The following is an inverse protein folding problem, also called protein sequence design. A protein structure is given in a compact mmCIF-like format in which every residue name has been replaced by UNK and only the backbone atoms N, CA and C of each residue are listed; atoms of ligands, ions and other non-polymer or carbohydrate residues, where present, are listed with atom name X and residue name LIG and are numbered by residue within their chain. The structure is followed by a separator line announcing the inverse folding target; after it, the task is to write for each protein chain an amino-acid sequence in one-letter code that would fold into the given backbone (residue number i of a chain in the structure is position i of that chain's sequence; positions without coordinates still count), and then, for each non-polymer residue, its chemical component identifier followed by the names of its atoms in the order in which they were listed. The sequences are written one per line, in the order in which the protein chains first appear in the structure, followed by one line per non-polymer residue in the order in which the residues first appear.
data_IF_402903332253
#
_entry.id   IF_402903332253
#
_cell.length_a   1.000
_cell.length_b   1.000
_cell.length_c   1.000
_cell.angle_alpha   90.00
_cell.angle_beta   90.00
_cell.angle_gamma   90.00
#
_symmetry.space_group_name_H-M   'P 1'
#
loop_
_entity.id
_entity.type
_entity.pdbx_description
1 polymer ?
#
# COMPACT_ATOMS: atom_id res chain seq x y z
N UNK A 1 24.00 -0.17 2.62
CA UNK A 1 23.27 -0.27 1.00
C UNK A 1 23.00 0.84 0.34
N UNK A 2 22.43 1.68 1.02
CA UNK A 2 21.97 2.77 0.86
C UNK A 2 22.98 3.65 -0.12
N UNK A 3 24.04 3.91 0.69
CA UNK A 3 25.28 4.57 0.13
C UNK A 3 26.48 3.69 -0.59
N UNK A 4 26.08 2.49 -1.00
CA UNK A 4 27.19 1.52 -1.46
C UNK A 4 25.91 0.93 -3.03
N UNK A 5 24.84 1.41 -2.91
CA UNK A 5 23.91 1.16 -4.18
C UNK A 5 23.11 2.16 -4.44
N UNK A 6 23.26 2.88 -5.49
CA UNK A 6 22.32 3.88 -5.84
C UNK A 6 21.30 3.70 -6.42
N UNK A 7 20.92 2.63 -6.96
CA UNK A 7 19.60 2.05 -7.28
C UNK A 7 18.61 1.72 -6.54
N UNK A 8 19.07 1.48 -5.10
CA UNK A 8 18.30 1.21 -3.93
C UNK A 8 17.65 2.33 -3.63
N UNK A 9 16.60 2.23 -3.19
CA UNK A 9 15.33 4.14 -2.76
C UNK A 9 14.99 3.55 -1.36
N UNK A 10 14.97 2.15 -1.27
CA UNK A 10 14.45 1.50 0.24
C UNK A 10 15.19 0.56 0.69
N UNK A 11 15.43 0.89 1.61
CA UNK A 11 16.53 -0.30 2.62
C UNK A 11 15.48 -0.60 3.62
N UNK A 12 14.93 -2.05 4.39
CA UNK A 12 14.31 -2.33 5.25
C UNK A 12 14.82 -3.59 5.99
N UNK A 13 14.85 -3.64 7.36
CA UNK A 13 15.18 -4.61 8.49
C UNK A 13 13.88 -6.07 8.56
N UNK A 14 14.43 -7.22 8.82
CA UNK A 14 12.91 -8.28 9.22
C UNK A 14 12.62 -7.24 10.58
N UNK A 15 11.34 -8.13 11.26
CA UNK A 15 10.48 -7.77 12.00
C UNK A 15 10.84 -8.96 13.29
N UNK A 16 10.77 -8.45 14.35
CA UNK A 16 10.17 -9.88 15.94
C UNK A 16 8.93 -9.09 15.82
N UNK A 17 7.93 -9.88 16.41
CA UNK A 17 6.50 -9.40 16.42
C UNK A 17 6.63 -9.12 18.07
N UNK A 18 6.21 -8.50 18.97
CA UNK A 18 5.81 -8.07 20.07
C UNK A 18 4.61 -7.98 20.56
N UNK A 19 4.64 -8.75 22.16
CA UNK A 19 3.14 -8.66 22.66
C UNK A 19 2.86 -7.75 23.22
N UNK A 20 1.82 -7.36 23.92
CA UNK A 20 1.35 -6.07 24.71
C UNK A 20 2.39 -5.99 26.06
N UNK A 21 3.24 -7.03 26.47
CA UNK A 21 3.50 -7.20 27.51
C UNK A 21 5.35 -6.90 26.86
N UNK A 22 5.38 -6.62 26.17
CA UNK A 22 6.85 -6.53 24.77
C UNK A 22 7.69 -7.89 24.78
N UNK A 23 7.00 -8.69 24.99
CA UNK A 23 8.20 -9.87 24.73
C UNK A 23 7.34 -11.19 23.28
N UNK A 24 8.71 -11.07 22.81
CA UNK A 24 8.67 -11.40 21.28
C UNK A 24 8.26 -13.41 21.35
N UNK A 25 6.98 -12.78 20.76
CA UNK A 25 6.26 -14.18 20.01
C UNK A 25 6.31 -14.75 18.55
N UNK A 26 7.05 -14.18 17.81
CA UNK A 26 7.14 -14.18 16.31
C UNK A 26 8.28 -13.14 15.65
N UNK A 27 8.60 -13.95 14.47
CA UNK A 27 9.65 -13.19 13.56
C UNK A 27 8.73 -13.18 12.23
N UNK A 28 8.81 -12.06 11.52
CA UNK A 28 8.35 -11.59 10.17
C UNK A 28 9.00 -10.97 9.40
N UNK A 29 8.82 -11.67 8.17
CA UNK A 29 9.51 -10.87 6.52
C UNK A 29 8.69 -10.94 5.97
N UNK A 30 8.79 -9.24 5.16
CA UNK A 30 7.51 -8.94 4.18
C UNK A 30 8.21 -9.53 2.93
N UNK A 31 9.15 -10.28 2.86
CA UNK A 31 9.78 -10.97 1.20
C UNK A 31 9.90 -9.70 0.00
N UNK A 32 9.79 -8.90 0.83
CA UNK A 32 10.10 -7.45 -0.60
C UNK A 32 11.72 -7.05 -1.11
N UNK A 33 12.37 -8.17 -0.95
CA UNK A 33 13.56 -7.99 -1.79
C UNK A 33 13.64 -7.93 -3.08
N UNK A 34 13.41 -6.85 -3.57
CA UNK A 34 13.15 -6.53 -5.00
C UNK A 34 14.06 -5.61 -5.57
N UNK A 35 15.25 -6.44 -6.40
CA UNK A 35 16.31 -6.07 -6.83
C UNK A 35 16.47 -6.27 -8.66
N UNK A 36 15.28 -6.47 -9.50
CA UNK A 36 15.37 -6.13 -10.78
C UNK A 36 15.29 -5.13 -11.31
N UNK A 37 16.21 -5.04 -12.33
CA UNK A 37 16.23 -4.09 -13.56
C UNK A 37 15.14 -3.62 -13.39
N UNK A 38 14.02 -4.34 -14.11
CA UNK A 38 12.71 -4.08 -14.64
C UNK A 38 11.55 -3.28 -13.32
N UNK A 39 11.25 -1.85 -13.79
CA UNK A 39 10.29 -1.79 -13.03
C UNK A 39 8.72 -3.06 -12.97
N UNK A 40 8.60 -2.81 -14.03
CA UNK A 40 7.46 -3.95 -14.43
C UNK A 40 7.73 -4.99 -13.67
N UNK A 41 9.02 -5.74 -13.12
CA UNK A 41 9.17 -7.03 -12.79
C UNK A 41 8.74 -6.35 -10.93
N UNK A 42 9.49 -5.52 -10.78
CA UNK A 42 9.64 -5.35 -9.14
C UNK A 42 7.96 -5.03 -8.84
N UNK A 43 7.14 -4.32 -9.50
CA UNK A 43 6.10 -3.81 -9.25
C UNK A 43 5.09 -4.86 -9.53
N UNK A 44 5.05 -5.90 -10.21
CA UNK A 44 4.20 -7.62 -9.86
C UNK A 44 5.27 -8.25 -8.78
N UNK A 45 6.29 -8.31 -8.67
CA UNK A 45 6.29 -8.87 -7.41
C UNK A 45 5.55 -8.52 -6.33
N UNK A 46 5.76 -6.65 -6.19
CA UNK A 46 4.97 -6.53 -5.17
C UNK A 46 3.69 -6.59 -4.82
N UNK A 47 2.88 -6.80 -6.07
CA UNK A 47 1.46 -7.48 -5.71
C UNK A 47 1.41 -8.64 -5.48
N UNK A 48 2.13 -9.44 -6.13
CA UNK A 48 2.03 -11.00 -5.90
C UNK A 48 2.55 -11.21 -4.20
N UNK A 49 3.47 -10.50 -3.54
CA UNK A 49 3.59 -10.56 -2.28
C UNK A 49 2.47 -10.08 -1.17
N UNK A 50 1.73 -10.69 -0.78
CA UNK A 50 0.88 -9.92 0.40
C UNK A 50 1.77 -10.07 1.72
N UNK A 51 1.65 -8.47 2.90
CA UNK A 51 2.45 -8.84 4.11
C UNK A 51 1.61 -7.66 4.37
N UNK A 52 2.32 -7.47 5.75
CA UNK A 52 2.20 -5.93 6.83
C UNK A 52 2.66 -4.79 6.49
N UNK A 53 3.50 -4.55 5.28
CA UNK A 53 4.02 -3.55 4.73
C UNK A 53 5.03 -3.14 5.86
N UNK A 54 5.45 -3.81 6.37
CA UNK A 54 7.00 -3.38 7.27
C UNK A 54 7.62 -2.46 7.10
N UNK A 55 8.08 -2.70 5.72
CA UNK A 55 9.21 -1.77 5.06
C UNK A 55 8.97 -0.67 4.92
N UNK A 56 7.71 -0.14 4.83
CA UNK A 56 7.29 1.22 5.46
C UNK A 56 8.37 1.88 6.47
N UNK A 57 8.74 1.11 7.35
CA UNK A 57 9.76 1.68 8.18
C UNK A 57 11.43 1.81 7.78
N UNK A 58 11.22 1.37 6.80
CA UNK A 58 12.35 1.44 6.31
C UNK A 58 12.86 2.73 5.83
N UNK A 59 14.38 2.81 6.03
CA UNK A 59 15.35 4.08 5.37
C UNK A 59 15.39 4.27 4.18
N UNK A 60 14.79 5.54 3.98
CA UNK A 60 14.33 5.60 2.64
C UNK A 60 14.81 6.81 1.50
N UNK A 61 15.81 7.06 0.31
CA UNK A 61 15.88 8.22 -0.49
C UNK A 61 14.70 9.46 -0.36
N UNK A 62 15.33 10.70 0.48
CA UNK A 62 14.34 11.60 0.66
C UNK A 62 14.06 12.23 -0.76
N UNK A 63 14.69 12.40 -1.54
CA UNK A 63 14.58 12.82 -3.36
C UNK A 63 13.70 12.07 -3.58
N UNK A 64 13.77 10.80 -3.78
CA UNK A 64 13.00 9.79 -4.14
C UNK A 64 11.71 9.49 -3.63
N UNK A 65 11.47 9.90 -2.40
CA UNK A 65 10.29 9.96 -1.61
C UNK A 65 9.32 11.44 -1.81
N UNK A 66 10.16 12.14 -1.84
CA UNK A 66 9.36 13.57 -2.71
C UNK A 66 8.71 13.39 -3.66
N UNK A 67 9.53 12.49 -4.92
CA UNK A 67 8.62 12.69 -6.06
C UNK A 67 7.55 11.70 -5.89
N UNK A 68 7.37 10.98 -4.66
CA UNK A 68 5.73 10.11 -5.06
C UNK A 68 4.84 10.74 -4.20
N UNK A 69 3.25 9.97 -4.29
CA UNK A 69 2.55 10.90 -3.92
C UNK A 69 2.40 10.96 -1.88
N UNK A 70 3.49 10.76 -1.31
CA UNK A 70 3.42 10.42 0.15
C UNK A 70 2.95 9.61 0.74
N UNK A 71 2.77 9.78 2.03
CA UNK A 71 1.86 8.62 2.92
C UNK A 71 0.35 9.00 2.51
N UNK A 72 -0.55 8.26 1.65
CA UNK A 72 -2.14 9.01 1.80
C UNK A 72 -3.13 8.48 2.88
N UNK A 73 -4.46 9.67 2.81
CA UNK A 73 -4.66 8.85 4.02
C UNK A 73 -6.15 8.29 3.87
N UNK A 74 -5.61 6.48 3.29
CA UNK A 74 -6.76 6.24 2.41
C UNK A 74 -6.38 4.70 2.90
N UNK A 75 -7.13 3.89 3.28
CA UNK A 75 -7.35 2.53 3.92
C UNK A 75 -5.98 1.74 2.89
N UNK A 76 -4.61 1.18 3.40
CA UNK A 76 -3.59 0.56 2.81
C UNK A 76 -2.57 1.70 1.96
N UNK A 77 -2.86 3.02 2.57
CA UNK A 77 -1.76 3.98 2.31
C UNK A 77 -0.10 3.70 2.25
N UNK A 78 0.26 2.78 3.06
CA UNK A 78 1.72 2.00 3.21
C UNK A 78 1.51 1.12 2.30
N UNK A 79 0.72 0.76 1.66
CA UNK A 79 0.99 -0.33 0.15
C UNK A 79 0.70 0.71 -1.42
N UNK A 80 -0.06 1.58 -0.99
CA UNK A 80 0.10 2.65 -2.12
C UNK A 80 1.08 3.31 -2.21
N UNK A 81 2.31 3.95 -1.51
CA UNK A 81 3.93 4.12 -1.05
C UNK A 81 4.66 3.17 -1.72
N UNK A 82 4.25 2.28 -1.40
CA UNK A 82 5.07 0.95 -1.99
C UNK A 82 5.19 0.58 -2.92
N UNK A 83 4.00 0.87 -3.56
CA UNK A 83 3.50 0.58 -4.96
C UNK A 83 4.31 1.91 -6.38
N UNK A 84 4.32 2.93 -5.24
CA UNK A 84 5.08 4.06 -5.47
C UNK A 84 6.24 3.91 -5.79
N UNK A 85 7.06 3.81 -4.44
CA UNK A 85 8.36 3.86 -4.04
C UNK A 85 8.81 3.21 -5.41
N UNK A 86 8.66 1.31 -5.63
CA UNK A 86 8.96 0.36 -6.26
C UNK A 86 9.33 0.94 -7.78
N UNK A 87 8.53 1.66 -8.16
CA UNK A 87 8.40 2.34 -9.51
C UNK A 87 10.07 3.17 -9.48
N UNK A 88 10.62 3.93 -8.55
CA UNK A 88 11.65 4.75 -9.00
C UNK A 88 12.66 4.08 -8.37
N UNK A 89 12.73 2.80 -7.61
CA UNK A 89 13.87 1.83 -7.73
C UNK A 89 14.05 0.52 -6.63
N UNK A 90 15.07 0.37 -6.58
CA UNK A 90 15.00 -1.15 -5.81
C UNK A 90 15.13 -1.11 -4.42
N UNK A 91 14.00 -2.58 -4.00
CA UNK A 91 14.20 -2.48 -2.30
C UNK A 91 14.79 -3.28 -1.84
N UNK A 92 15.91 -3.09 -1.04
CA UNK A 92 16.73 -3.85 -0.04
C UNK A 92 15.98 -4.43 1.21
N UNK A 93 15.76 -5.95 1.72
CA UNK A 93 15.34 -6.58 2.68
C UNK A 93 16.99 -6.72 3.33
N UNK A 94 16.97 -5.99 4.27
CA UNK A 94 18.10 -6.68 5.19
C UNK A 94 17.73 -7.73 5.87
N UNK A 95 18.28 -9.00 6.04
CA UNK A 95 18.30 -10.22 6.69
C UNK A 95 18.41 -9.89 8.25
N UNK A 96 18.50 -9.14 8.95
CA UNK A 96 19.02 -8.66 10.52
C UNK A 96 17.29 -8.04 10.77
N UNK A 97 17.18 -8.76 12.27
CA UNK A 97 16.11 -8.74 12.89
C UNK A 97 16.04 -6.71 13.45
N UNK A 98 15.71 -6.01 13.28
CA UNK A 98 16.03 -4.56 13.75
C UNK A 98 14.96 -3.52 13.73
N UNK A 99 13.92 -4.21 13.31
CA UNK A 99 12.50 -3.59 14.03
C UNK A 99 11.67 -4.40 14.95
N UNK A 100 11.48 -3.34 15.65
CA UNK A 100 10.58 -4.36 16.88
C UNK A 100 8.92 -3.91 16.41
N UNK A 101 7.98 -4.73 16.14
CA UNK A 101 6.45 -4.50 16.17
C UNK A 101 5.85 -4.78 17.08
N UNK A 102 5.10 -4.40 18.13
CA UNK A 102 4.12 -4.40 18.73
C UNK A 102 2.79 -4.87 18.37
N UNK A 103 1.95 -6.11 18.44
CA UNK A 103 1.04 -6.01 18.02
C UNK A 103 -0.12 -6.29 19.18
N UNK A 104 -1.29 -5.64 19.32
CA UNK A 104 -2.05 -5.66 20.44
C UNK A 104 -3.61 -5.32 19.69
N UNK A 105 -4.57 -5.66 20.45
CA UNK A 105 -6.18 -6.30 19.85
C UNK A 105 -6.65 -4.99 19.93
N UNK A 106 -5.84 -3.37 20.02
CA UNK A 106 -6.38 -2.02 19.85
C UNK A 106 -6.59 -1.38 18.30
N UNK A 107 -5.20 -2.15 17.88
CA UNK A 107 -4.70 -2.45 16.45
C UNK A 107 -5.72 -1.64 15.42
N UNK A 108 -5.67 -0.92 14.73
CA UNK A 108 -6.66 -0.09 13.73
C UNK A 108 -7.12 -1.33 12.50
N UNK A 109 -6.68 -2.02 12.37
CA UNK A 109 -6.90 -3.18 11.58
C UNK A 109 -7.15 -4.43 12.02
N UNK A 110 -7.82 -4.45 12.95
CA UNK A 110 -8.01 -5.45 14.34
C UNK A 110 -9.24 -5.29 14.57
N UNK A 111 -9.54 -3.54 15.05
CA UNK A 111 -10.70 -3.28 15.44
C UNK A 111 -11.48 -3.23 14.04
N UNK A 112 -11.20 -2.49 13.31
CA UNK A 112 -11.93 -1.82 12.38
C UNK A 112 -12.08 -3.10 11.03
N UNK A 113 -13.70 -3.40 10.60
CA UNK A 113 -14.15 -4.40 9.59
C UNK A 113 -14.04 -3.93 8.39
N UNK A 114 -13.94 -2.74 7.82
CA UNK A 114 -14.16 -1.96 6.83
C UNK A 114 -12.95 -0.95 6.68
N UNK A 115 -12.58 -1.18 4.95
CA UNK A 115 -11.73 0.18 4.47
C UNK A 115 -12.04 1.26 4.22
N UNK A 116 -13.69 1.36 4.69
CA UNK A 116 -14.54 2.59 4.47
C UNK A 116 -14.03 2.98 6.50
N UNK A 117 -14.28 2.32 7.12
CA UNK A 117 -13.84 2.92 8.57
C UNK A 117 -12.15 3.36 8.68
N UNK A 118 -12.10 2.31 8.15
CA UNK A 118 -10.31 2.56 8.06
C UNK A 118 -10.08 4.06 7.40
N UNK A 119 -10.10 4.34 6.08
CA UNK A 119 -10.63 5.59 5.72
C UNK A 119 -11.04 6.82 6.45
N UNK A 120 -12.18 6.75 7.38
CA UNK A 120 -12.77 7.87 8.11
C UNK A 120 -11.36 7.30 9.29
N UNK A 121 -11.02 7.05 10.02
CA UNK A 121 -9.97 6.56 11.32
C UNK A 121 -9.13 7.33 10.83
N UNK A 122 -8.21 6.94 9.35
CA UNK A 122 -7.16 8.23 9.18
C UNK A 122 -7.71 9.83 8.79
N UNK A 123 -9.08 9.57 8.64
CA UNK A 123 -9.72 10.88 7.67
C UNK A 123 -10.12 11.23 8.27
N UNK A 124 -10.91 11.88 9.58
CA UNK A 124 -11.99 11.95 10.20
C UNK A 124 -13.51 13.12 9.20
N UNK A 125 -12.59 13.82 8.51
CA UNK A 125 -13.83 14.57 7.42
C UNK A 125 -14.24 14.08 6.33
N UNK A 126 -13.96 13.21 6.27
CA UNK A 126 -14.41 11.61 5.23
C UNK A 126 -15.86 11.00 5.95
N UNK A 127 -15.70 11.18 6.88
CA UNK A 127 -17.32 10.83 7.63
C UNK A 127 -18.20 10.88 7.35
N UNK A 128 -18.18 11.91 6.04
CA UNK A 128 -19.43 12.62 5.99
C UNK A 128 -19.75 12.38 3.97
N UNK A 129 -18.52 11.93 3.78
CA UNK A 129 -18.65 11.60 2.23
C UNK A 129 -19.05 9.98 1.92
N UNK A 130 -19.23 10.02 0.35
CA UNK A 130 -19.29 8.43 -0.46
C UNK A 130 -18.12 8.04 -0.61
N UNK A 131 -17.21 7.06 0.69
CA UNK A 131 -16.12 6.70 0.01
C UNK A 131 -16.55 5.55 -0.70
N UNK A 132 -15.22 5.81 -1.67
CA UNK A 132 -14.94 3.93 -2.52
C UNK A 132 -13.18 3.89 -2.29
N UNK A 133 -13.39 3.26 -1.25
CA UNK A 133 -11.31 3.09 -1.10
C UNK A 133 -10.92 2.14 -1.96
N UNK A 134 -11.39 1.59 -2.78
CA UNK A 134 -11.11 0.13 -3.32
C UNK A 134 -10.70 1.10 -4.80
N UNK A 135 -11.55 1.84 -4.88
CA UNK A 135 -11.44 2.90 -6.29
C UNK A 135 -10.36 3.93 -6.23
N UNK A 136 -10.70 4.56 -5.50
CA UNK A 136 -9.90 5.09 -4.72
C UNK A 136 -7.93 4.81 -4.61
N UNK A 137 -7.60 3.73 -4.22
CA UNK A 137 -6.42 2.64 -4.45
C UNK A 137 -5.88 2.47 -5.70
N UNK A 138 -6.92 2.07 -6.66
CA UNK A 138 -6.71 1.65 -8.00
C UNK A 138 -6.60 2.97 -8.67
N UNK A 139 -7.31 4.08 -8.31
CA UNK A 139 -6.57 4.88 -9.05
C UNK A 139 -5.27 6.00 -8.25
N UNK A 140 -4.90 5.70 -7.33
CA UNK A 140 -3.82 6.19 -6.82
C UNK A 140 -2.48 5.26 -7.27
N UNK A 141 -2.98 3.99 -7.70
CA UNK A 141 -1.77 3.10 -8.30
C UNK A 141 -1.49 3.39 -9.81
N UNK A 142 -2.91 4.07 -10.57
CA UNK A 142 -2.79 4.10 -11.80
C UNK A 142 -1.87 5.59 -12.16
N UNK A 143 -2.24 6.54 -10.82
CA UNK A 143 -1.56 7.84 -11.10
C UNK A 143 0.23 7.42 -10.73
N UNK A 144 0.37 6.66 -9.75
CA UNK A 144 2.00 6.30 -9.31
C UNK A 144 2.36 5.74 -10.67
N UNK A 145 2.16 5.12 -11.65
CA UNK A 145 2.44 4.70 -12.54
C UNK A 145 2.99 5.53 -13.68
N UNK A 146 1.88 6.56 -14.10
CA UNK A 146 1.59 7.76 -14.60
C UNK A 146 2.64 8.43 -14.41
N UNK A 147 2.85 9.05 -12.77
CA UNK A 147 3.95 10.00 -12.26
C UNK A 147 5.32 9.81 -12.81
N UNK A 148 5.57 7.94 -12.24
CA UNK A 148 7.04 7.60 -12.32
C UNK A 148 7.46 7.76 -13.44
N UNK A 149 9.10 8.33 -13.19
CA UNK A 149 10.12 8.57 -14.07
C UNK A 149 10.53 7.15 -14.82
N UNK A 150 10.11 6.35 -15.60
CA UNK A 150 9.74 4.70 -16.24
C UNK A 150 9.65 5.33 -17.74
N UNK A 151 10.37 4.46 -18.55
CA UNK A 151 9.81 4.45 -19.56
C UNK A 151 8.36 4.16 -20.51
N UNK A 152 8.25 4.63 -21.28
CA UNK A 152 6.60 3.97 -22.00
C UNK A 152 6.08 2.39 -21.72
N UNK A 153 7.11 1.73 -22.70
CA UNK A 153 6.84 0.59 -22.15
C UNK A 153 7.13 0.14 -20.96
N UNK A 154 7.60 0.80 -19.70
CA UNK A 154 7.45 -0.15 -18.59
C UNK A 154 6.43 0.20 -17.73
N UNK A 155 5.71 1.71 -17.94
CA UNK A 155 4.59 2.01 -17.74
C UNK A 155 3.50 0.99 -18.42
N UNK A 156 3.19 0.68 -19.93
CA UNK A 156 1.93 -0.27 -20.24
C UNK A 156 2.34 -1.72 -19.29
N UNK A 157 3.46 -2.09 -19.10
CA UNK A 157 3.91 -3.53 -18.59
C UNK A 157 3.08 -3.25 -17.10
N UNK A 158 3.03 -1.92 -16.46
CA UNK A 158 2.96 -2.01 -15.02
C UNK A 158 1.29 -1.93 -15.20
N UNK A 159 1.00 -0.88 -16.32
CA UNK A 159 -0.81 -1.25 -16.37
C UNK A 159 -1.28 -2.60 -16.54
N UNK A 160 -0.31 -3.30 -17.19
CA UNK A 160 -0.87 -4.69 -17.18
C UNK A 160 -1.10 -5.56 -15.91
N UNK A 161 0.37 -5.12 -15.35
CA UNK A 161 0.70 -5.77 -13.63
C UNK A 161 -0.76 -5.42 -13.12
N UNK A 162 -1.22 -4.21 -12.87
CA UNK A 162 -2.52 -3.49 -12.17
C UNK A 162 -3.59 -4.11 -12.59
N UNK A 163 -3.86 -4.43 -14.12
CA UNK A 163 -4.73 -4.91 -14.78
C UNK A 163 -5.46 -6.50 -14.35
N UNK A 164 -3.93 -7.25 -14.03
CA UNK A 164 -4.33 -8.43 -13.87
C UNK A 164 -4.55 -8.82 -12.53
N UNK A 165 -3.64 -7.43 -11.68
CA UNK A 165 -3.98 -7.66 -10.04
C UNK A 165 -5.61 -7.35 -9.73
N UNK A 166 -6.30 -6.46 -10.62
CA UNK A 166 -7.64 -5.72 -10.46
C UNK A 166 -8.65 -6.81 -10.96
N UNK A 167 -8.53 -7.92 -11.89
CA UNK A 167 -9.25 -8.71 -12.77
C UNK A 167 -9.57 -9.62 -12.05
N UNK A 168 -8.37 -9.66 -11.15
CA UNK A 168 -8.90 -11.20 -10.29
C UNK A 168 -10.27 -11.27 -9.64
N UNK A 169 -10.74 -12.24 -9.72
CA UNK A 169 -12.89 -12.62 -9.14
C UNK A 169 -13.33 -11.69 -7.84
N UNK A 170 -11.99 -12.36 -6.94
CA UNK A 170 -12.14 -11.25 -5.70
C UNK A 170 -12.55 -10.08 -5.31
N UNK A 171 -10.97 -9.48 -6.35
CA UNK A 171 -11.19 -8.46 -6.20
C UNK A 171 -12.07 -7.05 -6.74
N UNK A 172 -12.23 -7.90 -8.08
CA UNK A 172 -13.34 -7.71 -9.32
C UNK A 172 -14.78 -7.28 -8.51
N UNK A 173 -15.50 -8.64 -7.84
CA UNK A 173 -16.16 -8.11 -7.01
C UNK A 173 -16.37 -6.91 -5.34
N UNK A 174 -15.21 -7.12 -4.98
CA UNK A 174 -14.86 -6.02 -4.27
C UNK A 174 -14.94 -4.94 -4.59
N UNK A 175 -14.62 -4.02 -5.75
CA UNK A 175 -14.82 -3.55 -6.50
C UNK A 175 -16.58 -2.73 -6.62
N UNK A 176 -17.21 -3.60 -6.80
CA UNK A 176 -18.49 -3.90 -6.97
C UNK A 176 -19.61 -3.61 -6.25
N UNK A 177 -18.94 -4.14 -4.65
CA UNK A 177 -19.70 -3.95 -3.29
C UNK A 177 -19.22 -2.65 -3.06
N UNK A 178 -17.92 -1.69 -3.38
CA UNK A 178 -17.66 -0.72 -2.90
C UNK A 178 -18.26 0.38 -3.65
N UNK A 179 -19.07 0.20 -4.90
CA UNK A 179 -20.11 1.13 -5.60
C UNK A 179 -21.54 0.89 -5.70
N UNK A 180 -22.08 -0.59 -4.78
CA UNK A 180 -23.23 -0.47 -4.33
C UNK A 180 -22.91 0.10 -3.25
N UNK A 181 -22.35 -0.55 -2.55
CA UNK A 181 -22.29 0.61 -1.06
C UNK A 181 -22.62 2.14 -1.30
N UNK A 182 -21.43 2.78 -2.49
CA UNK A 182 -21.65 4.17 -2.47
C UNK A 182 -22.95 4.32 -2.98
N UNK A 183 -23.60 3.51 -3.74
CA UNK A 183 -25.03 4.24 -4.75
C UNK A 183 -26.34 4.13 -3.38
N UNK A 184 -25.64 3.06 -2.14
CA UNK A 184 -27.18 2.74 -1.49
C UNK A 184 -26.68 4.10 -0.82
N UNK A 185 -25.63 4.61 -0.08
CA UNK A 185 -25.27 5.69 0.84
C UNK A 185 -26.08 6.95 0.24
N UNK A 186 -25.56 7.24 -1.38
CA UNK A 186 -26.40 8.41 -1.53
C UNK A 186 -27.62 7.88 -1.85
N UNK A 187 -28.57 7.28 -2.62
CA UNK A 187 -29.90 7.04 -2.16
C UNK A 187 -30.38 7.46 -0.79
N UNK A 188 -29.82 7.05 0.37
CA UNK A 188 -30.15 7.43 1.64
C UNK A 188 -29.95 9.09 1.70
N UNK A 189 -28.63 9.38 1.64
CA UNK A 189 -28.65 11.16 1.86
C UNK A 189 -29.68 12.20 0.60
N UNK A 190 -30.21 11.26 -0.50
CA UNK A 190 -30.89 11.99 -1.27
C UNK A 190 -32.63 12.07 -0.77
N UNK A 191 -32.89 10.89 0.35
CA UNK A 191 -34.19 10.74 0.75
C UNK A 191 -34.12 11.62 2.45
N UNK A 192 -32.85 11.90 2.83
CA UNK A 192 -32.92 12.83 3.92
C UNK A 192 -32.94 14.37 3.61
N UNK A 193 -32.70 14.72 2.70
CA UNK A 193 -32.51 15.76 2.02
C UNK A 193 -33.97 16.47 1.16
N UNK A 194 -35.02 15.95 0.94
CA UNK A 194 -36.41 16.06 0.03
C UNK A 194 -37.46 15.74 0.98
#
# INVERSE_FOLDING_TARGET
MLDAEPGVVLAYPRTLLLNEEGHVFGDYADDLHLMSSSASARYRELFDKQGLCHAIYGVMRSDVLAQTALMTNIARGDRILLADLVLYGKFWEVPDYLFYRRIHPQNSTTVLSTEADLTIWFDPDKSNKVLMPKWQRLLAYMDAVRRAPITPVEKMRCFGVLARYTLKLDRWRGMIDDALRASRQMRAKRLQRG
#
